data_IF_836659907562
#
_entry.id   IF_836659907562
#
_cell.length_a   1.000
_cell.length_b   1.000
_cell.length_c   1.000
_cell.angle_alpha   90.00
_cell.angle_beta   90.00
_cell.angle_gamma   90.00
#
_symmetry.space_group_name_H-M   'P 1'
#
loop_
_entity.id
_entity.type
_entity.pdbx_description
1 polymer ?
#
# COMPACT_ATOMS: atom_id res chain seq x y z
N UNK A 1 6.71 -10.46 12.02
CA UNK A 1 7.43 -9.36 11.26
C UNK A 1 6.71 -8.84 9.49
N UNK A 2 6.14 -7.89 8.85
CA UNK A 2 6.13 -8.08 7.51
C UNK A 2 7.01 -7.71 6.41
N UNK A 3 8.10 -6.39 6.82
CA UNK A 3 8.88 -5.62 6.42
C UNK A 3 9.76 -6.86 5.47
N UNK A 4 10.14 -7.93 6.36
CA UNK A 4 11.72 -8.83 5.63
C UNK A 4 11.03 -9.72 4.44
N UNK A 5 10.02 -9.65 4.52
CA UNK A 5 9.12 -10.32 3.76
C UNK A 5 8.99 -9.84 2.40
N UNK A 6 8.71 -8.48 2.56
CA UNK A 6 8.16 -7.33 1.62
C UNK A 6 9.06 -7.32 0.42
N UNK A 7 9.91 -7.39 1.45
CA UNK A 7 11.42 -7.10 0.32
C UNK A 7 12.00 -7.99 -0.66
N UNK A 8 11.81 -9.47 -0.11
CA UNK A 8 12.00 -10.42 -0.95
C UNK A 8 10.62 -10.31 -2.16
N UNK A 9 9.28 -10.01 -1.56
CA UNK A 9 8.57 -9.83 -2.78
C UNK A 9 8.62 -9.18 -4.07
N UNK A 10 8.79 -7.42 -3.39
CA UNK A 10 9.65 -6.74 -4.42
C UNK A 10 10.48 -7.36 -5.32
N UNK A 11 11.75 -8.02 -4.89
CA UNK A 11 12.82 -8.27 -5.47
C UNK A 11 12.17 -9.36 -6.74
N UNK A 12 11.05 -10.41 -6.12
CA UNK A 12 10.06 -11.23 -7.21
C UNK A 12 9.55 -11.01 -7.96
N UNK A 13 8.34 -9.85 -7.15
CA UNK A 13 7.63 -8.80 -8.32
C UNK A 13 8.25 -7.53 -8.34
N UNK A 14 8.23 -7.11 -9.25
CA UNK A 14 9.25 -5.63 -8.78
C UNK A 14 8.57 -4.89 -9.69
N UNK A 15 7.33 -4.97 -10.19
CA UNK A 15 6.40 -3.92 -10.77
C UNK A 15 5.18 -4.39 -11.14
N UNK A 16 4.12 -3.54 -11.17
CA UNK A 16 2.29 -4.56 -10.86
C UNK A 16 2.26 -4.69 -12.81
N UNK A 17 3.28 -5.22 -13.51
CA UNK A 17 2.67 -5.72 -14.71
C UNK A 17 3.45 -6.85 -14.37
N UNK A 18 4.73 -7.47 -13.50
CA UNK A 18 5.03 -8.47 -13.12
C UNK A 18 4.16 -9.55 -11.99
N UNK A 19 3.82 -8.70 -11.23
CA UNK A 19 3.00 -9.16 -10.06
C UNK A 19 1.29 -9.53 -10.98
N UNK A 20 1.05 -9.06 -11.41
CA UNK A 20 -0.73 -9.25 -12.34
C UNK A 20 -0.98 -10.43 -12.90
N UNK A 21 0.73 -10.76 -13.46
CA UNK A 21 0.77 -12.16 -14.62
C UNK A 21 1.37 -13.23 -13.55
N UNK A 22 1.63 -12.80 -12.34
CA UNK A 22 2.26 -14.42 -11.23
C UNK A 22 0.90 -15.43 -10.94
N UNK A 23 1.65 -16.34 -10.46
CA UNK A 23 0.85 -17.33 -9.89
C UNK A 23 0.49 -16.81 -8.42
N UNK A 24 -0.85 -17.07 -7.96
CA UNK A 24 -1.35 -16.49 -6.86
C UNK A 24 -0.73 -18.00 -6.04
N UNK A 25 -0.81 -18.98 -6.41
CA UNK A 25 -0.13 -20.53 -5.72
C UNK A 25 1.46 -19.99 -4.75
N UNK A 26 2.32 -19.85 -5.96
CA UNK A 26 3.83 -19.62 -5.96
C UNK A 26 3.81 -18.07 -4.87
N UNK A 27 2.83 -17.24 -4.83
CA UNK A 27 2.85 -16.23 -4.72
C UNK A 27 2.62 -16.20 -2.99
N UNK A 28 1.50 -16.98 -2.54
CA UNK A 28 1.33 -17.64 -1.65
C UNK A 28 1.73 -18.50 -0.44
N UNK A 29 2.92 -19.34 -1.10
CA UNK A 29 3.66 -19.58 -0.25
C UNK A 29 4.99 -18.76 0.31
N UNK A 30 5.59 -17.46 -1.15
CA UNK A 30 6.26 -16.57 0.10
C UNK A 30 5.75 -15.43 1.07
N UNK A 31 3.95 -15.40 1.03
CA UNK A 31 3.40 -14.73 1.90
C UNK A 31 2.95 -15.82 3.17
N UNK A 32 3.42 -17.11 3.46
CA UNK A 32 2.31 -18.02 4.38
C UNK A 32 2.87 -17.85 5.68
N UNK A 33 4.11 -17.45 5.81
CA UNK A 33 5.02 -17.08 7.36
C UNK A 33 4.24 -15.73 7.63
N UNK A 34 3.05 -14.78 7.64
CA UNK A 34 2.29 -13.63 7.30
C UNK A 34 1.07 -13.73 7.61
N UNK A 35 0.35 -14.98 7.51
CA UNK A 35 -0.85 -15.54 7.61
C UNK A 35 -2.02 -14.81 5.99
N UNK A 36 -2.83 -15.16 6.35
CA UNK A 36 -3.88 -14.92 5.42
C UNK A 36 -3.95 -15.21 4.09
N UNK A 37 -2.89 -16.00 3.42
CA UNK A 37 -1.82 -15.61 2.56
C UNK A 37 -2.09 -16.29 1.07
N UNK A 38 -3.38 -17.02 0.90
CA UNK A 38 -4.19 -16.83 -0.19
C UNK A 38 -4.87 -15.66 -0.60
N UNK A 39 -5.62 -15.38 0.79
CA UNK A 39 -6.47 -14.07 0.17
C UNK A 39 -5.47 -12.80 -0.52
N UNK A 40 -4.39 -12.56 0.57
CA UNK A 40 -3.39 -11.62 -0.17
C UNK A 40 -2.61 -12.10 -1.37
N UNK A 41 -2.42 -13.24 -1.52
CA UNK A 41 -2.04 -13.52 -3.19
C UNK A 41 -2.94 -13.06 -4.01
N UNK A 42 -4.17 -13.14 -3.99
CA UNK A 42 -5.26 -13.23 -5.08
C UNK A 42 -5.31 -12.00 -4.79
N UNK A 43 -5.96 -11.13 -3.52
CA UNK A 43 -5.83 -9.85 -3.65
C UNK A 43 -4.86 -8.82 -3.70
N UNK A 44 -2.99 -9.38 -4.17
CA UNK A 44 -2.26 -8.21 -5.07
C UNK A 44 -2.00 -8.31 -6.19
N UNK A 45 -2.17 -10.02 -7.06
CA UNK A 45 -2.21 -9.99 -8.49
C UNK A 45 -3.65 -8.92 -8.92
N UNK A 46 -4.91 -8.94 -8.35
CA UNK A 46 -6.04 -8.36 -8.84
C UNK A 46 -5.97 -6.92 -8.36
N UNK A 47 -5.48 -6.59 -7.26
CA UNK A 47 -4.67 -5.28 -6.85
C UNK A 47 -3.92 -4.70 -8.09
N UNK A 48 -2.75 -5.28 -8.76
CA UNK A 48 -2.24 -4.72 -9.96
C UNK A 48 -2.64 -4.92 -10.85
N UNK A 49 -3.15 -6.02 -11.23
CA UNK A 49 -4.19 -5.50 -13.00
C UNK A 49 -5.00 -4.18 -12.05
N UNK A 50 -6.11 -4.13 -11.53
CA UNK A 50 -6.77 -3.16 -11.48
C UNK A 50 -6.11 -1.75 -11.89
N UNK A 51 -4.50 -1.93 -11.04
CA UNK A 51 -3.83 -0.43 -10.79
C UNK A 51 -3.71 -0.19 -12.44
N UNK A 52 -3.31 -1.00 -13.40
CA UNK A 52 -2.68 -0.82 -14.79
C UNK A 52 -4.04 -0.33 -15.55
N UNK A 53 -5.16 -0.89 -15.60
CA UNK A 53 -5.75 -0.96 -16.14
C UNK A 53 -7.27 -0.63 -15.77
N UNK A 54 -7.81 -0.20 -14.91
CA UNK A 54 -9.04 0.70 -14.38
C UNK A 54 -8.39 1.97 -14.40
N UNK A 55 -9.53 3.10 -14.79
CA UNK A 55 -9.28 4.57 -14.60
C UNK A 55 -9.53 4.50 -13.19
N UNK A 56 -8.83 5.26 -12.43
CA UNK A 56 -8.79 5.50 -11.41
C UNK A 56 -8.49 6.70 -10.68
N UNK A 57 -8.60 7.70 -9.50
CA UNK A 57 -8.33 8.80 -8.74
C UNK A 57 -7.33 8.62 -7.81
N UNK A 58 -8.41 7.70 -6.83
CA UNK A 58 -7.53 7.05 -5.30
C UNK A 58 -7.66 6.01 -5.60
N UNK A 59 -6.76 5.80 -4.96
CA UNK A 59 -6.11 4.12 -4.69
C UNK A 59 -7.39 3.15 -3.36
N UNK A 60 -8.17 3.70 -2.92
CA UNK A 60 -9.43 2.82 -2.21
C UNK A 60 -10.40 2.59 -3.75
N UNK A 61 -10.33 3.13 -4.92
CA UNK A 61 -11.57 2.62 -5.74
C UNK A 61 -10.56 1.29 -6.39
N UNK A 62 -9.32 1.03 -6.02
CA UNK A 62 -8.79 -0.49 -6.14
C UNK A 62 -9.15 -1.86 -5.37
N UNK A 63 -9.19 -3.01 -5.93
CA UNK A 63 -9.51 -3.99 -4.82
C UNK A 63 -8.23 -4.19 -3.80
N UNK A 64 -8.97 -4.31 -2.79
CA UNK A 64 -7.24 -4.60 -1.81
C UNK A 64 -7.26 -3.39 -1.22
N UNK A 65 -7.18 -2.33 -1.34
CA UNK A 65 -7.02 -0.95 -0.61
C UNK A 65 -8.30 -0.06 0.41
N UNK A 66 -8.35 -0.18 1.37
CA UNK A 66 -9.40 0.37 2.07
C UNK A 66 -8.32 1.78 3.13
N UNK A 67 -9.76 2.36 3.86
CA UNK A 67 -9.12 3.57 4.21
C UNK A 67 -7.82 4.17 4.51
N UNK A 68 -6.98 3.00 4.85
CA UNK A 68 -5.39 2.38 5.41
C UNK A 68 -4.55 3.23 4.52
N UNK A 69 -4.95 2.56 3.72
CA UNK A 69 -3.74 2.32 1.99
C UNK A 69 -4.29 3.46 1.76
N UNK A 70 -5.53 4.27 1.27
CA UNK A 70 -5.72 5.57 0.68
C UNK A 70 -5.43 6.55 1.77
N UNK A 71 -5.31 6.48 2.86
CA UNK A 71 -4.87 7.61 3.21
C UNK A 71 -3.05 7.57 3.86
N UNK A 72 -2.56 6.24 3.53
CA UNK A 72 -0.94 6.27 3.14
C UNK A 72 -0.72 7.24 1.73
N UNK A 73 -1.53 6.57 0.86
CA UNK A 73 -1.16 6.88 -0.38
C UNK A 73 -1.60 8.83 -0.16
N UNK A 74 -2.56 9.00 0.06
CA UNK A 74 -2.70 10.79 0.18
C UNK A 74 -1.76 11.68 1.15
N UNK A 75 -1.03 11.17 1.98
CA UNK A 75 -0.03 11.48 2.78
C UNK A 75 1.01 11.60 2.27
N UNK A 76 1.79 10.44 1.43
CA UNK A 76 3.00 9.93 0.98
C UNK A 76 3.25 10.16 -0.70
N UNK A 77 2.28 9.70 -1.20
CA UNK A 77 2.08 9.94 -3.05
C UNK A 77 1.42 11.24 -3.53
N UNK A 78 0.88 12.10 -2.42
CA UNK A 78 0.53 13.27 -3.37
C UNK A 78 0.36 14.09 -1.97
N UNK A 79 -0.14 15.45 -2.11
CA UNK A 79 0.46 16.45 -1.27
C UNK A 79 -1.10 16.85 -0.64
N UNK A 80 -2.02 15.29 -0.29
CA UNK A 80 -3.05 15.59 0.43
C UNK A 80 -3.15 15.68 1.75
N UNK A 81 -1.72 15.35 2.64
CA UNK A 81 -1.46 15.07 3.98
C UNK A 81 -2.42 15.97 5.18
N UNK A 82 -2.89 17.34 4.45
CA UNK A 82 -3.34 18.66 5.39
C UNK A 82 -4.94 18.04 5.90
N UNK A 83 -5.56 17.69 4.50
CA UNK A 83 -7.03 16.90 4.38
C UNK A 83 -7.42 15.40 4.71
N UNK A 84 -6.16 14.87 5.00
CA UNK A 84 -5.96 12.94 5.62
C UNK A 84 -6.75 12.77 7.26
N UNK A 85 -7.48 12.48 7.46
CA UNK A 85 -7.93 12.23 8.88
C UNK A 85 -7.21 10.73 9.52
N UNK A 86 -6.36 10.01 9.14
CA UNK A 86 -5.90 8.96 9.65
C UNK A 86 -6.64 8.00 10.94
N UNK A 87 -6.74 6.67 11.15
CA UNK A 87 -7.05 6.21 11.79
C UNK A 87 -6.48 4.92 12.26
N UNK A 88 -5.35 4.90 11.62
CA UNK A 88 -4.14 3.52 12.17
C UNK A 88 -3.35 4.70 12.90
N UNK A 89 -2.85 3.70 13.81
CA UNK A 89 -1.87 4.21 15.39
C UNK A 89 -0.55 4.43 14.39
N UNK A 90 0.13 4.12 13.62
CA UNK A 90 1.29 4.37 13.15
C UNK A 90 1.49 5.60 12.27
N UNK A 91 -0.15 5.65 11.30
CA UNK A 91 -0.18 7.04 10.69
C UNK A 91 -0.37 8.50 11.23
N UNK A 92 -1.21 8.15 12.39
CA UNK A 92 -1.41 9.16 13.79
C UNK A 92 -0.01 9.61 14.08
N UNK A 93 0.95 8.99 14.69
CA UNK A 93 2.01 9.36 15.01
C UNK A 93 2.55 9.98 13.69
N UNK A 94 2.93 9.64 12.72
CA UNK A 94 3.43 10.46 11.82
C UNK A 94 2.72 11.90 11.33
N UNK A 95 1.41 11.74 11.40
CA UNK A 95 0.70 12.82 10.70
C UNK A 95 0.60 13.75 11.60
N UNK A 96 0.57 13.56 13.45
CA UNK A 96 0.67 14.52 14.80
C UNK A 96 2.35 15.20 14.40
N UNK A 97 3.13 14.56 14.44
CA UNK A 97 4.30 14.83 13.97
C UNK A 97 4.89 16.08 12.99
N UNK A 98 3.98 15.50 11.70
CA UNK A 98 3.99 16.49 10.20
C UNK A 98 3.66 17.75 10.67
N UNK A 99 2.37 17.85 11.41
CA UNK A 99 1.33 18.77 11.66
C UNK A 99 2.41 19.52 12.72
N UNK A 100 3.40 19.13 13.68
CA UNK A 100 4.13 20.06 14.51
C UNK A 100 5.24 20.71 13.65
N UNK A 101 5.90 20.03 12.78
CA UNK A 101 6.78 20.03 12.31
C UNK A 101 7.05 21.25 10.93
N UNK A 102 5.65 20.38 9.69
CA UNK A 102 5.45 21.31 8.39
C UNK A 102 6.07 22.66 8.07
N UNK A 103 6.16 23.20 9.43
CA UNK A 103 6.64 24.94 9.11
C UNK A 103 7.99 25.23 8.85
N UNK A 104 8.68 23.99 10.34
CA UNK A 104 10.30 24.11 10.26
C UNK A 104 10.71 23.75 9.06
N UNK A 105 9.76 22.40 8.50
CA UNK A 105 10.64 21.54 7.53
C UNK A 105 10.17 22.48 5.80
N UNK A 106 9.52 23.27 6.07
CA UNK A 106 8.93 24.13 4.68
C UNK A 106 8.38 23.64 3.86
N UNK A 107 7.24 22.57 4.35
CA UNK A 107 6.38 21.56 3.99
C UNK A 107 5.26 22.20 3.88
N UNK A 108 4.53 21.93 3.12
CA UNK A 108 3.06 22.72 2.81
C UNK A 108 2.00 21.97 2.38
#
# INVERSE_FOLDING_TARGET
>A
MAIPVLWEFLRKYPSPEVARAADWKEMSELLRPLGLYVLRAKTIIKFSDEYLNKQWKYPIELHGIGKYGNDSYRIFCVNEWKEVQPQDHKLNIYHAWLWENHEKLSVD
#
